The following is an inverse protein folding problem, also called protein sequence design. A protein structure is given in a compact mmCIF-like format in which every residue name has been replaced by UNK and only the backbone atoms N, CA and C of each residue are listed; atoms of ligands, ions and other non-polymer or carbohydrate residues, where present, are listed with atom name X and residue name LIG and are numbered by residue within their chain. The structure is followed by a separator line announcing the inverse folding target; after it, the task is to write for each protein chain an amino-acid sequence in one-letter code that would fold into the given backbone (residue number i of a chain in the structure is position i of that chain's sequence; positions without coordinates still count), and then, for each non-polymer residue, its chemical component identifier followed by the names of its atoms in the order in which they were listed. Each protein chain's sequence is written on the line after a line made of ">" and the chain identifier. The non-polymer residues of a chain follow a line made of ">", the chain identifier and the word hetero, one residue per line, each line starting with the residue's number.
data_IF_562988487885
#
_entry.id   IF_562988487885
#
_cell.length_a   1.000
_cell.length_b   1.000
_cell.length_c   1.000
_cell.angle_alpha   90.00
_cell.angle_beta   90.00
_cell.angle_gamma   90.00
#
_symmetry.space_group_name_H-M   'P 1'
#
loop_
_entity.id
_entity.type
_entity.pdbx_description
1 polymer ?
#
# COMPACT_ATOMS: atom_id res chain seq x y z
N UNK A 1 3.34 -8.84 -3.36
CA UNK A 1 4.98 -8.30 -3.19
C UNK A 1 5.48 -8.32 -1.90
N UNK A 2 5.25 -9.91 -1.46
CA UNK A 2 6.41 -10.13 -0.78
C UNK A 2 7.47 -10.33 -1.19
N UNK A 3 8.54 -10.01 0.19
CA UNK A 3 10.23 -10.25 0.05
C UNK A 3 10.65 -9.36 -0.93
N UNK A 4 10.09 -8.51 -1.79
CA UNK A 4 10.20 -7.48 -3.13
C UNK A 4 11.50 -6.47 -2.89
N UNK A 5 11.90 -6.39 -1.56
CA UNK A 5 13.05 -5.26 -1.53
C UNK A 5 12.51 -3.73 -1.50
N UNK A 6 10.97 -3.72 -0.89
CA UNK A 6 10.12 -2.71 -1.47
C UNK A 6 10.88 -1.62 0.21
N UNK A 7 10.55 -0.27 -0.51
CA UNK A 7 11.27 0.68 0.60
C UNK A 7 10.45 1.55 0.73
N UNK A 8 10.19 2.68 1.86
CA UNK A 8 9.29 3.82 1.90
C UNK A 8 9.09 4.38 0.87
N UNK A 9 9.81 4.82 0.20
CA UNK A 9 10.05 5.47 -1.48
C UNK A 9 8.55 4.72 -1.76
N UNK A 10 9.20 2.81 -2.26
CA UNK A 10 7.96 2.43 -3.21
C UNK A 10 6.47 2.31 -2.45
N UNK A 11 6.25 3.07 -1.30
CA UNK A 11 4.77 2.65 -0.55
C UNK A 11 4.19 4.60 -1.08
N UNK A 12 4.92 5.23 -1.79
CA UNK A 12 4.20 6.44 -2.03
C UNK A 12 3.60 6.20 -3.55
N UNK A 13 3.95 5.20 -4.43
CA UNK A 13 3.48 5.24 -6.02
C UNK A 13 2.56 3.69 -5.47
N UNK A 14 2.48 3.01 -4.43
CA UNK A 14 1.92 2.40 -4.16
C UNK A 14 0.37 3.01 -3.73
N UNK A 15 0.57 3.80 -2.69
CA UNK A 15 -0.50 4.51 -2.36
C UNK A 15 -1.11 4.90 -3.42
N UNK A 16 -0.66 5.85 -3.97
CA UNK A 16 -1.58 6.31 -5.62
C UNK A 16 -2.19 5.57 -6.49
N UNK A 17 -1.50 4.60 -6.41
CA UNK A 17 -2.59 3.11 -7.21
C UNK A 17 -3.95 2.69 -6.51
N UNK A 18 -3.82 2.57 -4.64
CA UNK A 18 -4.32 2.19 -3.41
C UNK A 18 -5.93 3.00 -3.86
N UNK A 19 -5.28 4.38 -3.94
CA UNK A 19 -6.19 5.54 -3.94
C UNK A 19 -7.35 5.83 -5.15
N UNK A 20 -6.81 5.27 -6.23
CA UNK A 20 -7.06 5.18 -7.70
C UNK A 20 -8.76 4.75 -7.69
N UNK A 21 -9.31 5.78 -8.50
CA UNK A 21 -11.04 5.20 -8.10
C UNK A 21 -11.00 3.76 -9.02
N UNK A 22 -10.08 3.82 -9.91
CA UNK A 22 -10.20 2.38 -10.68
C UNK A 22 -9.30 1.30 -10.14
N UNK A 23 -9.03 1.64 -9.26
CA UNK A 23 -8.25 0.09 -8.45
C UNK A 23 -9.13 -0.68 -8.12
N UNK A 24 -9.04 -1.88 -8.90
CA UNK A 24 -9.50 -3.40 -8.31
C UNK A 24 -8.94 -4.11 -7.37
N UNK A 25 -8.21 -3.70 -6.67
CA UNK A 25 -7.13 -4.47 -5.76
C UNK A 25 -8.19 -4.55 -4.04
N UNK A 26 -7.99 -5.88 -4.35
CA UNK A 26 -8.58 -6.64 -3.16
C UNK A 26 -7.82 -7.21 -1.81
N UNK A 27 -6.36 -7.39 -2.05
CA UNK A 27 -5.45 -8.06 -1.07
C UNK A 27 -4.40 -7.83 -1.90
N UNK A 28 -3.44 -7.47 -1.14
CA UNK A 28 -1.84 -7.12 -1.04
C UNK A 28 -0.96 -7.15 -0.30
N UNK A 29 -0.39 -8.69 -0.45
CA UNK A 29 0.68 -8.78 0.40
C UNK A 29 2.03 -7.93 0.10
N UNK A 30 2.46 -7.08 1.56
CA UNK A 30 3.56 -6.30 1.57
C UNK A 30 4.54 -7.52 2.52
N UNK A 31 4.48 -8.70 2.78
CA UNK A 31 5.27 -9.21 4.64
C UNK A 31 6.33 -9.08 3.86
N UNK A 32 7.51 -9.42 4.54
CA UNK A 32 9.14 -9.41 4.10
C UNK A 32 9.50 -8.34 3.20
N UNK A 33 8.77 -7.18 3.76
CA UNK A 33 9.46 -5.82 3.12
C UNK A 33 10.12 -4.91 4.50
N UNK A 34 11.24 -4.22 4.55
CA UNK A 34 11.93 -3.62 5.03
C UNK A 34 11.36 -2.03 4.63
N UNK A 35 9.79 -1.66 4.98
CA UNK A 35 9.17 -0.30 5.29
C UNK A 35 9.23 0.77 5.42
N UNK A 36 9.74 0.62 7.05
CA UNK A 36 9.73 1.20 7.79
C UNK A 36 8.42 1.89 8.50
N UNK A 37 8.31 3.03 9.61
CA UNK A 37 7.16 3.22 10.09
C UNK A 37 6.77 4.13 9.08
N UNK A 38 7.64 5.02 8.22
CA UNK A 38 6.81 5.97 7.52
C UNK A 38 6.84 5.65 6.20
N UNK A 39 7.34 3.97 5.66
CA UNK A 39 6.16 3.34 5.09
C UNK A 39 4.85 3.08 5.22
N UNK A 40 4.71 2.41 5.76
CA UNK A 40 3.59 1.99 6.66
C UNK A 40 2.64 3.13 6.69
N UNK A 41 2.98 4.25 7.21
CA UNK A 41 2.47 5.23 8.12
C UNK A 41 1.66 5.83 6.79
N UNK A 42 2.43 6.22 5.54
CA UNK A 42 2.36 6.39 3.90
C UNK A 42 1.25 5.32 3.22
N UNK A 43 0.76 4.01 3.82
CA UNK A 43 0.21 3.63 3.23
C UNK A 43 -1.68 3.37 4.17
N UNK A 44 -1.48 3.46 5.54
CA UNK A 44 -2.59 3.27 6.07
C UNK A 44 -3.21 4.55 6.40
N UNK A 45 -2.41 5.64 6.25
CA UNK A 45 -3.00 7.04 5.95
C UNK A 45 -4.45 7.04 4.52
N UNK A 46 -3.55 6.53 3.51
CA UNK A 46 -4.19 6.72 2.26
C UNK A 46 -5.40 5.58 1.98
N UNK A 47 -5.26 4.51 2.68
CA UNK A 47 -6.21 3.49 3.09
C UNK A 47 -7.61 3.88 4.04
N UNK A 48 -7.68 5.12 3.93
CA UNK A 48 -8.43 5.26 4.85
C UNK A 48 -9.31 6.19 3.54
N UNK A 49 -9.45 6.29 2.40
CA UNK A 49 -10.47 6.51 0.90
C UNK A 49 -11.07 5.85 0.82
N UNK A 50 -12.33 6.97 0.69
CA UNK A 50 -13.16 5.91 0.95
C UNK A 50 -13.59 5.17 -1.24
N UNK A 51 -12.30 5.53 -1.82
CA UNK A 51 -12.05 5.09 -2.81
C UNK A 51 -11.24 3.56 -2.63
N UNK A 52 -10.51 3.50 -1.52
CA UNK A 52 -10.41 2.19 -1.62
C UNK A 52 -10.57 1.07 -1.30
N UNK A 53 -10.29 -0.36 -2.27
CA UNK A 53 -10.83 -1.17 -2.00
C UNK A 53 -10.29 -2.77 -1.81
N UNK A 54 -9.40 -2.04 -0.84
CA UNK A 54 -8.30 -2.99 -0.26
C UNK A 54 -8.93 -3.75 0.66
N UNK A 55 -9.31 -5.06 0.90
CA UNK A 55 -9.69 -5.74 2.15
C UNK A 55 -8.90 -6.53 2.88
N UNK A 56 -7.34 -7.01 1.68
CA UNK A 56 -6.46 -7.59 2.96
C UNK A 56 -5.00 -6.57 2.65
N UNK A 57 -4.31 -6.42 3.56
CA UNK A 57 -3.13 -5.80 3.41
C UNK A 57 -2.14 -6.56 4.39
#
# INVERSE_FOLDING_TARGET
>A
LCGCNLTAQSCGSLSSVLQSSNSVLRELDLSNNDLKDSGVKLLTDELKSPDCQLEIL
#
